data_IF_884864437888
#
_entry.id   IF_884864437888
#
_cell.length_a   1.000
_cell.length_b   1.000
_cell.length_c   1.000
_cell.angle_alpha   90.00
_cell.angle_beta   90.00
_cell.angle_gamma   90.00
#
_symmetry.space_group_name_H-M   'P 1'
#
loop_
_entity.id
_entity.type
_entity.pdbx_description
1 polymer ?
#
# COMPACT_ATOMS: atom_id res chain seq x y z
N UNK A 1 -6.62 -1.32 -10.08
CA UNK A 1 -5.57 -0.31 -9.82
C UNK A 1 -6.01 1.25 -10.85
N UNK A 2 -5.75 2.20 -10.28
CA UNK A 2 -5.69 3.69 -10.94
C UNK A 2 -4.56 4.07 -11.39
N UNK A 3 -4.27 4.60 -12.12
CA UNK A 3 -3.43 5.92 -12.89
C UNK A 3 -3.49 7.15 -12.19
N UNK A 4 -2.73 8.12 -11.30
CA UNK A 4 -2.76 9.43 -10.83
C UNK A 4 -2.90 9.90 -11.78
N UNK A 5 -2.20 10.09 -12.76
CA UNK A 5 -1.55 10.79 -13.66
C UNK A 5 -2.83 11.18 -14.88
N UNK A 6 -3.15 9.95 -15.41
CA UNK A 6 -4.36 9.96 -16.41
C UNK A 6 -5.47 9.90 -16.05
N UNK A 7 -5.36 9.86 -14.19
CA UNK A 7 -6.84 9.60 -13.89
C UNK A 7 -7.78 8.44 -14.92
N UNK A 8 -7.35 7.77 -14.66
CA UNK A 8 -8.37 6.40 -15.39
C UNK A 8 -7.54 5.08 -14.47
N UNK A 9 -8.89 4.48 -14.49
CA UNK A 9 -8.97 2.98 -14.22
C UNK A 9 -8.11 2.24 -15.42
N UNK A 10 -7.19 1.75 -14.74
CA UNK A 10 -6.15 1.11 -15.32
C UNK A 10 -6.15 -1.16 -15.50
N UNK A 11 -6.82 -1.31 -14.10
CA UNK A 11 -6.70 -2.54 -13.87
C UNK A 11 -7.75 -2.62 -12.92
N UNK A 12 -8.70 -3.89 -13.18
CA UNK A 12 -9.60 -4.38 -12.31
C UNK A 12 -9.44 -5.81 -11.94
N UNK A 13 -9.17 -6.09 -10.45
CA UNK A 13 -9.68 -7.31 -9.73
C UNK A 13 -10.68 -7.97 -9.39
N UNK A 14 -11.26 -9.09 -9.86
CA UNK A 14 -12.56 -9.89 -8.48
C UNK A 14 -11.85 -10.67 -8.40
N UNK A 15 -11.45 -10.57 -6.93
CA UNK A 15 -10.88 -11.56 -5.61
C UNK A 15 -11.90 -12.26 -4.79
N UNK A 16 -12.55 -13.02 -4.77
CA UNK A 16 -12.96 -13.86 -3.96
C UNK A 16 -12.62 -14.91 -2.32
N UNK A 17 -13.48 -14.52 -1.39
CA UNK A 17 -13.04 -15.00 0.09
C UNK A 17 -12.78 -16.41 -0.01
N UNK A 18 -13.21 -17.02 -0.68
CA UNK A 18 -13.29 -18.78 -1.01
C UNK A 18 -12.05 -19.28 -1.59
N UNK A 19 -10.98 -18.15 -2.27
CA UNK A 19 -9.84 -18.99 -2.70
C UNK A 19 -8.75 -18.70 -2.10
N UNK A 20 -9.02 -17.11 -1.08
CA UNK A 20 -8.28 -16.77 -0.49
C UNK A 20 -7.88 -16.96 1.23
N UNK A 21 -9.24 -17.49 1.58
CA UNK A 21 -9.85 -17.32 2.67
C UNK A 21 -10.00 -16.75 4.06
N UNK A 22 -9.69 -15.46 3.82
CA UNK A 22 -10.07 -14.57 4.32
C UNK A 22 -10.20 -12.84 3.87
N UNK A 23 -11.05 -11.51 4.17
CA UNK A 23 -10.64 -10.51 3.45
C UNK A 23 -10.12 -9.51 3.40
N UNK A 24 -9.18 -9.84 4.72
CA UNK A 24 -7.64 -9.21 4.65
C UNK A 24 -7.03 -9.43 3.20
N UNK A 25 -6.85 -10.96 2.94
CA UNK A 25 -5.81 -11.51 1.93
C UNK A 25 -6.78 -11.01 0.45
N UNK A 26 -7.97 -11.06 0.48
CA UNK A 26 -8.26 -10.51 -1.04
C UNK A 26 -7.57 -9.17 -1.25
N UNK A 27 -7.06 -8.39 -0.43
CA UNK A 27 -6.72 -7.09 -0.66
C UNK A 27 -5.64 -7.22 -1.51
N UNK A 28 -4.57 -8.02 -0.95
CA UNK A 28 -3.02 -7.96 -1.29
C UNK A 28 -3.21 -8.75 -2.48
N UNK A 29 -4.09 -9.98 -2.31
CA UNK A 29 -3.68 -10.74 -3.38
C UNK A 29 -4.19 -10.37 -5.04
N UNK A 30 -5.48 -8.94 -4.81
CA UNK A 30 -5.74 -8.01 -5.55
C UNK A 30 -4.58 -7.62 -6.43
N UNK A 31 -4.08 -6.57 -5.23
CA UNK A 31 -2.77 -6.25 -5.67
C UNK A 31 -2.13 -7.10 -6.46
N UNK A 32 -1.16 -7.98 -5.66
CA UNK A 32 -0.40 -8.94 -6.48
C UNK A 32 -0.75 -9.30 -7.52
N UNK A 33 -2.12 -9.80 -8.09
CA UNK A 33 -2.53 -9.87 -9.48
C UNK A 33 -2.61 -8.34 -10.07
N UNK A 34 -2.73 -7.23 -9.90
CA UNK A 34 -2.68 -6.13 -10.43
C UNK A 34 -1.56 -5.83 -11.17
N UNK A 35 -0.08 -6.15 -10.03
CA UNK A 35 0.98 -5.89 -10.58
C UNK A 35 1.77 -6.52 -11.60
N UNK A 36 1.32 -7.42 -11.08
CA UNK A 36 1.46 -8.76 -12.16
C UNK A 36 1.01 -8.92 -13.56
N UNK A 37 -0.09 -8.52 -13.83
CA UNK A 37 -0.86 -8.06 -15.27
C UNK A 37 0.05 -6.65 -15.70
N UNK A 38 0.09 -5.83 -15.50
CA UNK A 38 0.87 -4.73 -15.66
C UNK A 38 2.58 -4.78 -15.88
N UNK A 39 2.86 -5.84 -15.16
CA UNK A 39 4.34 -5.84 -15.61
C UNK A 39 4.62 -6.95 -16.68
N UNK A 40 3.59 -7.86 -16.98
CA UNK A 40 3.00 -8.45 -18.63
C UNK A 40 3.11 -7.47 -19.17
N UNK A 41 1.77 -7.06 -19.02
CA UNK A 41 1.72 -5.81 -20.00
C UNK A 41 2.95 -4.42 -20.46
N UNK A 42 4.11 -5.05 -19.86
CA UNK A 42 5.62 -4.21 -20.40
C UNK A 42 5.35 -3.16 -19.10
N UNK A 43 4.35 -2.67 -18.32
CA UNK A 43 4.13 -1.31 -17.65
C UNK A 43 4.77 -1.26 -16.66
N UNK A 44 6.10 -0.57 -16.54
CA UNK A 44 6.94 0.26 -15.28
C UNK A 44 5.99 0.53 -14.19
N UNK A 45 5.98 -0.10 -13.34
CA UNK A 45 5.17 0.62 -12.23
C UNK A 45 6.42 1.31 -10.99
N UNK A 46 6.54 2.69 -10.28
CA UNK A 46 7.44 3.30 -10.01
C UNK A 46 7.37 3.89 -9.04
N UNK A 47 5.71 3.52 -8.61
CA UNK A 47 5.21 4.41 -7.47
C UNK A 47 3.65 4.02 -7.29
N UNK A 48 3.34 3.38 -5.78
CA UNK A 48 2.45 3.00 -5.74
C UNK A 48 1.52 3.50 -4.66
N UNK A 49 0.89 4.19 -4.64
CA UNK A 49 0.00 4.57 -2.96
C UNK A 49 -0.82 3.36 -2.35
N UNK A 50 -0.99 3.35 -1.33
CA UNK A 50 -1.96 2.17 -0.94
C UNK A 50 -2.14 2.64 0.61
N UNK A 51 -3.36 2.11 1.01
CA UNK A 51 -3.92 1.99 2.29
C UNK A 51 -2.52 1.62 3.57
N UNK A 52 -2.70 1.61 4.79
CA UNK A 52 -1.75 1.42 5.83
C UNK A 52 -2.26 0.05 6.22
N UNK A 53 -2.22 -0.98 5.21
CA UNK A 53 -2.30 -2.22 5.54
C UNK A 53 -0.58 -2.81 5.71
N UNK A 54 -0.50 -3.74 7.04
CA UNK A 54 1.00 -4.27 7.03
C UNK A 54 0.96 -4.78 6.12
N UNK A 55 0.29 -5.85 5.57
CA UNK A 55 0.84 -7.30 4.94
C UNK A 55 0.87 -6.70 3.53
N UNK A 56 0.40 -5.92 2.83
CA UNK A 56 1.05 -4.96 1.30
C UNK A 56 2.21 -3.93 1.95
N UNK A 57 1.97 -3.66 2.68
CA UNK A 57 3.56 -2.82 3.14
C UNK A 57 4.38 -3.98 3.06
N UNK A 58 4.88 -4.86 3.97
CA UNK A 58 5.33 -6.33 3.76
C UNK A 58 5.65 -6.75 2.49
N UNK A 59 5.06 -7.26 1.91
CA UNK A 59 4.48 -7.68 0.23
C UNK A 59 5.84 -6.25 -0.49
N UNK A 60 5.17 -5.22 -0.06
CA UNK A 60 5.89 -4.35 -1.26
C UNK A 60 8.00 -4.10 -1.06
N UNK A 61 7.73 -4.25 0.31
CA UNK A 61 9.11 -4.00 0.86
C UNK A 61 10.14 -5.59 0.24
N UNK A 62 9.39 -6.27 0.77
CA UNK A 62 9.84 -8.43 0.45
C UNK A 62 10.00 -7.87 -1.02
N UNK A 63 9.15 -7.94 -1.71
CA UNK A 63 8.97 -8.75 -3.39
C UNK A 63 9.14 -7.79 -3.94
N UNK A 64 9.15 -6.10 -3.88
CA UNK A 64 8.64 -4.93 -4.94
C UNK A 64 9.71 -4.66 -4.71
N UNK A 65 10.78 -4.54 -4.23
CA UNK A 65 11.92 -2.89 -3.62
C UNK A 65 11.97 -2.24 -4.77
N UNK A 66 12.19 -2.45 -6.20
CA UNK A 66 12.11 -1.22 -6.81
C UNK A 66 10.90 -0.49 -6.66
N UNK A 67 9.64 -0.34 -6.51
CA UNK A 67 8.94 0.42 -6.53
C UNK A 67 8.78 0.97 -4.93
N UNK A 68 8.49 2.28 -5.34
CA UNK A 68 8.67 3.81 -4.09
C UNK A 68 7.42 3.52 -3.89
N UNK A 69 6.61 2.82 -1.98
CA UNK A 69 5.52 2.54 -1.74
C UNK A 69 5.33 4.13 -0.97
N UNK A 70 4.01 4.75 -1.00
CA UNK A 70 3.59 5.77 -0.17
C UNK A 70 2.17 5.43 0.40
N UNK A 71 1.69 5.88 0.95
CA UNK A 71 0.49 5.91 2.20
C UNK A 71 -0.44 7.20 1.34
N UNK A 72 -1.77 7.01 1.35
CA UNK A 72 -2.99 7.65 0.66
C UNK A 72 -2.82 8.23 2.37
N UNK A 73 -3.05 10.13 2.05
CA UNK A 73 -2.87 10.92 2.85
C UNK A 73 -4.07 11.50 3.47
N UNK A 74 -5.06 11.04 2.93
CA UNK A 74 -6.81 10.87 2.80
C UNK A 74 -6.88 9.97 4.42
N UNK A 75 -6.68 9.10 4.21
CA UNK A 75 -6.88 7.68 5.29
C UNK A 75 -5.75 8.50 6.68
N UNK A 76 -4.56 8.81 6.27
CA UNK A 76 -3.88 9.29 7.49
C UNK A 76 -4.73 10.34 8.15
N UNK A 77 -4.67 11.43 7.03
CA UNK A 77 -5.49 12.70 8.32
C UNK A 77 -7.18 12.47 8.83
N UNK A 78 -7.88 11.51 8.35
CA UNK A 78 -9.08 11.11 9.04
C UNK A 78 -8.60 10.77 9.77
N UNK A 79 -7.43 9.37 10.34
CA UNK A 79 -7.43 9.47 11.40
C UNK A 79 -6.80 10.17 12.60
N UNK A 80 -6.41 11.47 12.45
CA UNK A 80 -5.77 12.08 13.36
C UNK A 80 -5.79 13.35 13.33
N UNK A 81 -7.43 13.94 13.26
CA UNK A 81 -7.83 15.25 13.34
C UNK A 81 -7.09 15.83 14.67
N UNK A 82 -6.90 15.58 16.07
CA UNK A 82 -6.70 15.50 17.23
C UNK A 82 -4.94 16.40 17.45
N UNK A 83 -4.55 15.50 16.64
CA UNK A 83 -3.29 15.54 16.61
C UNK A 83 -1.68 15.85 15.58
N UNK A 84 -1.88 16.47 14.68
CA UNK A 84 -0.67 16.57 13.65
C UNK A 84 -0.68 17.80 12.90
N UNK A 85 0.54 18.67 13.03
CA UNK A 85 0.75 20.10 12.57
C UNK A 85 1.35 19.36 10.68
N UNK A 86 0.64 19.49 9.64
CA UNK A 86 0.89 19.29 8.07
C UNK A 86 1.64 20.37 8.42
N UNK A 87 2.99 20.26 7.75
CA UNK A 87 4.12 21.12 6.79
C UNK A 87 3.72 20.40 5.44
N UNK A 88 2.90 21.33 4.87
CA UNK A 88 3.21 21.57 2.95
C UNK A 88 4.37 22.34 2.27
N UNK A 89 4.79 20.93 1.96
CA UNK A 89 5.96 21.32 0.79
C UNK A 89 5.29 21.01 -0.73
N UNK A 90 5.05 22.10 -1.15
CA UNK A 90 4.74 22.09 -3.01
C UNK A 90 5.45 21.19 -3.70
N UNK A 91 4.56 20.03 -4.63
CA UNK A 91 4.75 19.43 -5.34
C UNK A 91 5.00 17.65 -5.56
N UNK A 92 4.72 17.14 -3.80
CA UNK A 92 4.53 15.89 -3.74
C UNK A 92 4.28 15.82 -2.59
N UNK A 93 2.96 15.81 -1.76
CA UNK A 93 2.59 15.68 -0.77
C UNK A 93 3.62 13.95 0.16
N UNK A 94 4.57 14.17 0.15
CA UNK A 94 5.95 13.31 0.70
C UNK A 94 5.67 13.42 2.44
N UNK A 95 5.01 12.56 3.33
CA UNK A 95 4.80 12.26 4.41
C UNK A 95 5.89 11.15 4.66
N UNK A 96 7.31 11.59 5.19
CA UNK A 96 7.98 10.54 5.82
C UNK A 96 7.69 10.24 6.92
N UNK A 97 6.66 9.44 7.17
CA UNK A 97 7.32 9.01 7.89
C UNK A 97 8.11 7.86 8.46
N UNK A 98 9.33 7.85 9.48
CA UNK A 98 10.36 7.18 9.29
C UNK A 98 10.08 5.88 9.87
N UNK A 99 10.71 4.40 9.50
CA UNK A 99 9.91 2.86 9.46
C UNK A 99 10.64 2.99 11.04
N UNK A 100 9.63 3.09 12.04
CA UNK A 100 9.50 2.36 13.42
C UNK A 100 9.62 0.71 13.32
N UNK A 101 10.46 0.33 13.36
CA UNK A 101 10.20 -1.47 13.27
C UNK A 101 9.47 -2.11 14.12
N UNK A 102 8.87 -2.85 13.90
CA UNK A 102 7.39 -3.67 14.38
C UNK A 102 7.82 -4.58 15.65
N UNK A 103 7.88 -3.76 16.67
CA UNK A 103 8.65 -4.77 18.25
C UNK A 103 7.49 -5.95 17.51
N UNK A 104 8.13 -6.72 17.28
CA UNK A 104 7.24 -8.55 17.78
C UNK A 104 7.53 -8.47 19.66
N UNK A 105 6.74 -8.07 20.34
CA UNK A 105 6.32 -8.47 22.00
C UNK A 105 6.57 -10.24 21.67
N UNK A 106 7.13 -11.20 21.87
CA UNK A 106 7.58 -12.26 22.51
C UNK A 106 7.37 -12.17 23.68
N UNK A 107 5.47 -12.92 23.82
CA UNK A 107 5.68 -12.74 25.37
C UNK A 107 5.89 -14.04 25.70
N UNK A 108 7.07 -13.64 26.77
CA UNK A 108 7.53 -14.76 27.62
C UNK A 108 6.91 -15.08 28.23
N UNK A 109 5.62 -16.61 28.19
CA UNK A 109 4.88 -17.36 28.75
C UNK A 109 5.65 -18.65 29.37
N UNK A 110 5.96 -19.37 30.35
CA UNK A 110 6.75 -20.28 30.94
C UNK A 110 7.54 -21.42 30.21
#
# INVERSE_FOLDING_TARGET
MMDLKANRVIDLQLVQSNEVGNSQRMEKEGLVRSIAALEEAGVQIKNIVTDRHPQIQKFLWEEKPAIQHFYDVWHVAKGNFSRMRVTMQEGITTLTLLPKKPQHHLTKFL
#
